data_IF_120590532151
#
_entry.id   IF_120590532151
#
_cell.length_a   1.000
_cell.length_b   1.000
_cell.length_c   1.000
_cell.angle_alpha   90.00
_cell.angle_beta   90.00
_cell.angle_gamma   90.00
#
_symmetry.space_group_name_H-M   'P 1'
#
loop_
_entity.id
_entity.type
_entity.pdbx_description
1 polymer ?
#
# COMPACT_ATOMS: atom_id res chain seq x y z
N UNK A 1 51.42 18.92 -22.49
CA UNK A 1 50.87 17.61 -22.77
C UNK A 1 49.79 17.00 -21.38
N UNK A 2 48.54 16.36 -21.57
CA UNK A 2 47.92 15.61 -20.80
C UNK A 2 47.61 15.39 -19.59
N UNK A 3 46.96 15.70 -18.89
CA UNK A 3 46.84 15.42 -17.48
C UNK A 3 45.56 14.32 -17.43
N UNK A 4 46.51 12.61 -16.74
CA UNK A 4 46.02 11.64 -16.28
C UNK A 4 44.87 12.05 -15.06
N UNK A 5 43.87 11.54 -15.60
CA UNK A 5 42.22 11.78 -14.38
C UNK A 5 42.61 10.15 -14.13
N UNK A 6 43.03 9.64 -13.19
CA UNK A 6 42.40 8.38 -12.56
C UNK A 6 41.14 8.02 -12.23
N UNK A 7 40.41 7.20 -13.26
CA UNK A 7 39.01 6.75 -12.99
C UNK A 7 39.13 5.73 -11.60
N UNK A 8 38.81 6.14 -10.71
CA UNK A 8 38.52 5.36 -9.86
C UNK A 8 36.96 4.17 -9.78
N UNK A 9 36.81 3.02 -10.16
CA UNK A 9 36.08 1.93 -10.32
C UNK A 9 35.91 1.34 -9.37
N UNK A 10 34.92 1.24 -8.36
CA UNK A 10 34.93 0.79 -7.01
C UNK A 10 33.70 -1.22 -7.59
N UNK A 11 34.46 -1.83 -7.85
CA UNK A 11 33.92 -3.02 -8.19
C UNK A 11 32.56 -3.40 -7.49
N UNK A 12 31.62 -3.26 -7.92
CA UNK A 12 30.10 -3.40 -7.23
C UNK A 12 28.93 -2.38 -7.48
N UNK A 13 29.35 -1.36 -7.40
CA UNK A 13 28.70 -0.35 -7.72
C UNK A 13 28.12 0.17 -8.91
N UNK A 14 27.27 -0.18 -9.32
CA UNK A 14 26.59 0.47 -10.72
C UNK A 14 26.76 1.62 -11.39
N UNK A 15 26.82 1.86 -12.36
CA UNK A 15 27.41 3.09 -12.67
C UNK A 15 25.92 3.73 -12.85
N UNK A 16 25.08 4.68 -12.68
CA UNK A 16 24.29 6.04 -12.73
C UNK A 16 24.15 6.08 -13.88
N UNK A 17 23.19 5.40 -14.73
CA UNK A 17 22.93 6.31 -16.35
C UNK A 17 21.80 7.11 -16.34
N UNK A 18 21.90 8.49 -15.78
CA UNK A 18 20.74 9.62 -15.94
C UNK A 18 20.33 9.56 -17.38
N UNK A 19 19.18 8.96 -17.89
CA UNK A 19 18.75 9.30 -19.54
C UNK A 19 17.39 9.08 -19.43
N UNK A 20 16.90 10.08 -19.27
CA UNK A 20 15.32 10.79 -19.33
C UNK A 20 14.82 10.36 -20.89
N UNK A 21 14.13 9.71 -21.14
CA UNK A 21 14.10 9.00 -22.56
C UNK A 21 12.45 8.59 -22.48
N UNK A 22 11.93 9.70 -22.50
CA UNK A 22 10.47 9.17 -22.92
C UNK A 22 9.93 8.90 -23.90
N UNK A 23 9.50 7.18 -24.14
CA UNK A 23 9.07 6.79 -25.21
C UNK A 23 7.61 6.56 -25.04
N UNK A 24 6.89 8.10 -25.68
CA UNK A 24 5.18 7.48 -26.03
C UNK A 24 4.81 6.48 -27.36
N UNK A 25 4.81 5.53 -27.39
CA UNK A 25 4.73 4.54 -28.61
C UNK A 25 3.39 3.72 -28.12
N UNK A 26 2.38 3.91 -28.40
CA UNK A 26 0.75 3.25 -29.03
C UNK A 26 1.05 2.23 -30.40
N UNK A 27 0.90 1.33 -30.21
CA UNK A 27 0.83 0.12 -31.41
C UNK A 27 1.60 -0.70 -31.91
N UNK A 28 1.00 -2.00 -31.72
CA UNK A 28 0.92 -3.46 -32.54
C UNK A 28 2.28 -3.78 -32.82
N UNK A 29 2.41 -4.60 -31.71
CA UNK A 29 2.57 -6.26 -32.57
C UNK A 29 3.18 -7.42 -31.39
N UNK A 30 2.99 -8.12 -30.84
CA UNK A 30 3.32 -9.39 -30.03
C UNK A 30 4.38 -10.08 -30.62
N UNK A 31 5.40 -10.77 -30.29
CA UNK A 31 6.79 -11.98 -29.68
C UNK A 31 8.10 -11.22 -30.03
N UNK A 32 8.73 -11.13 -28.87
CA UNK A 32 9.60 -12.09 -28.29
C UNK A 32 9.94 -12.27 -26.90
N UNK A 33 9.35 -13.35 -26.48
CA UNK A 33 9.84 -13.90 -25.37
C UNK A 33 11.48 -13.25 -25.59
N UNK A 34 11.92 -12.73 -24.09
CA UNK A 34 12.97 -12.35 -23.40
C UNK A 34 12.86 -13.88 -22.65
N UNK A 35 14.03 -14.81 -23.17
CA UNK A 35 13.96 -15.80 -22.54
C UNK A 35 15.69 -15.12 -20.99
N UNK A 36 14.67 -15.69 -19.98
CA UNK A 36 15.10 -14.91 -18.81
C UNK A 36 17.23 -15.31 -18.83
N UNK A 37 17.91 -14.53 -18.48
CA UNK A 37 19.06 -14.55 -17.83
C UNK A 37 18.97 -16.01 -16.94
N UNK A 38 19.11 -17.40 -16.60
CA UNK A 38 19.61 -17.99 -15.84
C UNK A 38 20.38 -18.12 -14.70
N UNK A 39 20.38 -17.18 -13.78
CA UNK A 39 21.06 -16.90 -12.54
C UNK A 39 21.28 -18.44 -11.83
N UNK A 40 22.28 -18.89 -11.76
CA UNK A 40 22.48 -19.31 -10.57
C UNK A 40 22.09 -19.50 -9.42
N UNK A 41 20.86 -19.93 -8.76
CA UNK A 41 20.43 -19.57 -7.59
C UNK A 41 19.03 -18.97 -6.86
N UNK A 42 18.57 -18.58 -8.06
CA UNK A 42 17.11 -18.67 -7.91
C UNK A 42 16.16 -19.83 -7.64
N UNK A 43 15.84 -19.84 -6.69
CA UNK A 43 14.61 -20.90 -6.16
C UNK A 43 13.20 -20.54 -7.35
N UNK A 44 12.73 -21.99 -8.48
CA UNK A 44 11.42 -21.66 -9.08
C UNK A 44 9.99 -21.58 -8.14
N UNK A 45 9.69 -20.06 -8.47
CA UNK A 45 8.28 -20.28 -7.68
C UNK A 45 7.49 -21.58 -7.97
N UNK A 46 6.49 -22.17 -6.82
CA UNK A 46 5.84 -23.13 -6.99
C UNK A 46 4.51 -22.85 -7.26
N UNK A 47 4.15 -22.59 -8.04
CA UNK A 47 2.51 -22.71 -8.50
C UNK A 47 1.99 -24.07 -8.18
N UNK A 48 0.98 -24.35 -7.01
CA UNK A 48 0.52 -25.25 -6.88
C UNK A 48 -0.53 -25.40 -6.39
N UNK A 49 -2.09 -24.75 -7.26
CA UNK A 49 -3.33 -24.06 -6.82
C UNK A 49 -4.20 -25.90 -6.47
N UNK A 50 -3.57 -27.12 -6.68
CA UNK A 50 -4.67 -28.18 -6.58
C UNK A 50 -4.49 -28.92 -6.06
N UNK A 51 -3.84 -29.22 -4.76
CA UNK A 51 -3.77 -30.30 -3.78
C UNK A 51 -3.99 -30.12 -2.40
N UNK A 52 -5.47 -29.25 -2.35
CA UNK A 52 -6.01 -29.10 -0.90
C UNK A 52 -6.90 -29.91 0.09
N UNK A 53 -7.54 -30.41 -1.14
CA UNK A 53 -8.80 -31.34 -1.00
C UNK A 53 -8.55 -32.67 -0.22
N UNK A 54 -7.57 -33.47 -1.02
CA UNK A 54 -7.15 -34.68 -0.99
C UNK A 54 -6.58 -35.05 0.19
N UNK A 55 -6.16 -34.26 1.14
CA UNK A 55 -4.79 -34.70 2.42
C UNK A 55 -5.63 -34.27 3.46
N UNK A 56 -6.84 -33.52 3.66
CA UNK A 56 -7.78 -33.82 4.82
C UNK A 56 -8.88 -34.92 5.06
N UNK A 57 -9.50 -36.01 4.02
CA UNK A 57 -9.66 -36.85 4.68
C UNK A 57 -8.82 -38.17 4.76
N UNK A 58 -7.13 -38.15 4.75
CA UNK A 58 -6.71 -39.02 5.24
C UNK A 58 -6.54 -38.55 6.66
N UNK A 59 -6.40 -37.52 6.72
CA UNK A 59 -5.57 -37.54 8.21
C UNK A 59 -7.00 -37.90 9.29
N UNK A 60 -7.80 -37.20 9.18
CA UNK A 60 -9.34 -37.89 10.10
C UNK A 60 -9.52 -39.26 10.14
N UNK A 61 -9.04 -40.27 9.57
CA UNK A 61 -8.82 -41.93 9.65
C UNK A 61 -7.57 -42.14 10.39
N UNK A 62 -6.43 -41.29 10.41
CA UNK A 62 -5.49 -41.97 11.27
C UNK A 62 -5.41 -41.45 13.09
N UNK A 63 -6.46 -40.78 13.32
CA UNK A 63 -6.51 -40.16 14.58
C UNK A 63 -6.96 -41.23 15.97
N UNK A 64 -7.43 -42.52 15.99
CA UNK A 64 -8.01 -43.72 16.16
C UNK A 64 -6.51 -44.47 17.10
N UNK A 65 -5.34 -44.82 16.43
CA UNK A 65 -4.74 -45.82 16.91
C UNK A 65 -3.27 -45.74 17.23
N UNK A 66 -2.59 -44.17 17.87
CA UNK A 66 -1.52 -43.78 17.98
C UNK A 66 -1.19 -42.98 19.15
N UNK A 67 -2.05 -43.16 20.49
CA UNK A 67 -2.15 -42.52 21.79
C UNK A 67 -1.41 -43.10 22.40
N UNK A 68 -1.30 -44.29 22.22
CA UNK A 68 -0.66 -44.86 23.35
C UNK A 68 1.14 -45.22 23.38
N UNK A 69 1.55 -44.60 22.51
CA UNK A 69 3.19 -45.17 22.07
C UNK A 69 4.06 -43.77 21.94
N UNK A 70 3.60 -42.70 22.52
CA UNK A 70 4.61 -41.33 22.94
C UNK A 70 4.55 -41.48 24.30
N UNK A 71 4.05 -41.80 25.22
CA UNK A 71 3.90 -41.51 26.76
C UNK A 71 5.07 -42.02 27.77
N UNK A 72 6.07 -42.98 27.13
CA UNK A 72 6.98 -43.68 28.28
C UNK A 72 8.69 -42.70 28.32
N UNK A 73 8.95 -41.20 27.39
CA UNK A 73 9.76 -40.77 27.66
C UNK A 73 10.28 -39.49 28.18
N UNK A 74 9.48 -38.97 29.31
CA UNK A 74 9.44 -37.42 29.32
C UNK A 74 9.64 -37.35 31.06
N UNK A 75 9.97 -37.20 31.30
CA UNK A 75 10.39 -36.59 32.91
C UNK A 75 9.63 -35.73 32.98
N UNK A 76 8.43 -36.31 34.56
CA UNK A 76 7.56 -35.54 35.16
C UNK A 76 7.56 -34.12 35.45
N UNK A 77 6.57 -33.24 34.51
CA UNK A 77 6.22 -31.77 34.44
C UNK A 77 5.93 -31.48 36.26
N UNK A 78 6.78 -31.21 37.12
CA UNK A 78 6.90 -30.83 38.52
C UNK A 78 5.98 -29.42 38.24
N UNK A 79 4.46 -29.20 38.35
CA UNK A 79 3.70 -27.69 38.50
C UNK A 79 4.26 -27.45 39.90
N UNK A 80 4.74 -26.47 40.08
CA UNK A 80 4.55 -25.44 41.32
C UNK A 80 3.48 -24.84 41.14
N UNK A 81 2.41 -24.91 41.48
CA UNK A 81 1.05 -24.20 42.02
C UNK A 81 1.85 -23.31 43.33
N UNK A 82 2.17 -22.35 43.04
CA UNK A 82 1.83 -21.04 44.21
C UNK A 82 0.58 -20.70 44.51
N UNK A 83 0.11 -21.50 45.60
CA UNK A 83 -1.11 -20.96 46.51
C UNK A 83 -1.03 -19.70 46.92
N UNK A 84 -1.81 -18.66 46.56
CA UNK A 84 -1.91 -17.35 47.83
C UNK A 84 -2.50 -17.64 48.63
N UNK A 85 -1.66 -17.95 49.86
CA UNK A 85 -2.73 -17.91 51.11
C UNK A 85 -2.44 -16.45 51.54
N UNK A 86 -2.89 -15.48 51.61
CA UNK A 86 -3.23 -14.08 52.06
C UNK A 86 -2.92 -13.68 53.30
N UNK A 87 -1.83 -12.60 53.42
CA UNK A 87 -1.15 -11.80 53.90
C UNK A 87 -0.52 -10.62 53.59
N UNK A 88 -0.31 -9.53 53.63
CA UNK A 88 -0.40 -8.06 53.24
C UNK A 88 1.10 -7.34 52.70
N UNK A 89 0.92 -6.80 51.80
CA UNK A 89 2.15 -5.61 51.50
C UNK A 89 2.52 -4.84 52.68
N UNK A 90 4.10 -4.85 52.28
CA UNK A 90 4.13 -3.64 51.05
C UNK A 90 5.54 -3.59 50.23
N UNK A 91 5.23 -3.01 49.11
CA UNK A 91 6.54 -2.52 48.14
C UNK A 91 8.03 -3.27 48.52
N UNK A 92 8.44 -4.07 47.62
CA UNK A 92 9.37 -4.42 47.12
C UNK A 92 10.04 -5.56 45.84
N UNK A 93 11.08 -4.34 45.49
CA UNK A 93 11.63 -5.24 44.48
C UNK A 93 11.00 -5.67 43.15
N UNK A 94 11.15 -4.72 41.88
CA UNK A 94 12.03 -4.59 41.39
C UNK A 94 13.33 -6.01 41.53
N UNK A 95 13.08 -7.04 40.27
CA UNK A 95 14.16 -8.05 40.32
C UNK A 95 13.06 -9.27 39.97
N UNK A 96 12.91 -9.46 38.62
CA UNK A 96 13.00 -10.79 37.95
C UNK A 96 13.68 -10.64 36.67
N UNK A 97 14.30 -9.68 36.43
CA UNK A 97 15.05 -9.60 35.23
C UNK A 97 15.74 -11.08 35.28
N UNK A 98 16.47 -12.22 34.30
CA UNK A 98 16.53 -13.17 34.21
C UNK A 98 18.50 -12.82 34.76
N UNK A 99 18.41 -12.81 36.08
CA UNK A 99 20.05 -12.56 36.53
C UNK A 99 20.98 -13.84 35.90
N UNK A 100 20.82 -13.73 34.37
CA UNK A 100 22.12 -14.71 34.16
C UNK A 100 23.75 -13.87 34.01
N UNK A 101 23.30 -12.94 35.60
CA UNK A 101 24.73 -12.20 35.51
C UNK A 101 25.60 -12.81 35.89
N UNK A 102 26.35 -13.68 35.69
CA UNK A 102 27.47 -14.32 35.95
C UNK A 102 27.55 -15.44 35.44
N UNK A 103 27.29 -15.68 34.64
CA UNK A 103 27.53 -16.64 32.89
C UNK A 103 28.42 -16.25 31.64
N UNK A 104 29.31 -16.38 31.54
CA UNK A 104 29.73 -15.41 30.16
C UNK A 104 29.00 -15.56 29.45
N UNK A 105 27.77 -15.18 28.94
CA UNK A 105 26.98 -15.53 27.48
C UNK A 105 28.27 -15.47 26.37
N UNK A 106 28.03 -16.22 26.00
CA UNK A 106 28.95 -17.00 24.73
C UNK A 106 28.86 -15.96 23.80
N UNK A 107 29.79 -15.72 23.23
CA UNK A 107 30.49 -14.30 22.19
C UNK A 107 28.77 -14.64 20.98
N UNK A 108 28.38 -15.98 20.94
CA UNK A 108 27.30 -16.47 19.84
C UNK A 108 26.03 -15.75 20.44
N UNK A 109 25.77 -15.96 21.63
CA UNK A 109 24.58 -15.85 22.23
C UNK A 109 24.71 -14.12 22.60
N UNK A 110 25.60 -13.66 22.69
CA UNK A 110 25.52 -11.79 22.56
C UNK A 110 25.17 -10.98 21.32
N UNK A 111 25.68 -11.97 20.21
CA UNK A 111 25.77 -11.39 18.97
C UNK A 111 24.43 -11.79 18.58
N UNK A 112 23.66 -12.96 18.62
CA UNK A 112 22.32 -13.37 18.30
C UNK A 112 21.44 -12.23 19.30
N UNK A 113 21.31 -12.15 20.34
CA UNK A 113 20.68 -11.16 21.27
C UNK A 113 20.66 -9.51 20.89
N UNK A 114 21.96 -8.65 20.10
CA UNK A 114 22.42 -7.93 19.81
C UNK A 114 21.51 -8.12 18.14
N UNK A 115 21.53 -8.81 17.29
CA UNK A 115 21.21 -8.98 16.23
C UNK A 115 19.58 -8.66 16.24
N UNK A 116 18.79 -9.60 17.07
CA UNK A 116 17.96 -9.85 17.23
C UNK A 116 17.10 -8.78 17.45
N UNK A 117 17.30 -7.57 18.69
CA UNK A 117 17.34 -6.82 18.92
C UNK A 117 17.46 -5.67 17.87
N UNK A 118 18.28 -5.69 17.09
CA UNK A 118 17.80 -4.51 15.79
C UNK A 118 17.31 -5.04 14.97
N UNK A 119 17.01 -6.39 14.68
CA UNK A 119 16.05 -7.03 13.40
C UNK A 119 14.35 -6.12 14.50
N UNK A 120 14.56 -6.62 15.55
CA UNK A 120 13.02 -5.94 16.15
C UNK A 120 12.98 -4.44 15.97
N UNK A 121 13.85 -3.82 15.82
CA UNK A 121 13.49 -2.36 16.32
C UNK A 121 13.49 -1.86 14.72
N UNK A 122 14.27 -2.33 13.86
CA UNK A 122 14.05 -2.02 12.76
C UNK A 122 12.58 -2.55 11.61
N UNK A 123 12.35 -3.59 11.95
CA UNK A 123 10.85 -4.02 11.66
C UNK A 123 9.98 -3.50 12.34
N UNK A 124 9.86 -2.88 13.56
CA UNK A 124 9.05 -2.19 13.77
C UNK A 124 9.09 -0.59 13.65
N UNK A 125 10.52 -0.75 13.31
CA UNK A 125 10.62 1.68 12.73
C UNK A 125 9.86 1.00 11.33
N UNK A 126 10.10 0.15 10.33
CA UNK A 126 9.60 -0.32 9.04
C UNK A 126 8.13 -0.49 8.85
N UNK A 127 7.73 -0.85 9.95
CA UNK A 127 5.90 -1.30 9.68
C UNK A 127 5.49 0.39 10.44
N UNK A 128 5.82 1.15 11.22
CA UNK A 128 5.77 2.20 11.62
C UNK A 128 6.26 3.38 10.43
N UNK A 129 6.57 3.66 10.00
CA UNK A 129 7.43 4.25 8.70
C UNK A 129 5.65 4.45 7.53
N UNK A 130 5.52 2.90 6.84
CA UNK A 130 5.08 2.57 6.27
C UNK A 130 3.30 2.97 6.95
N UNK A 131 3.00 2.73 7.96
CA UNK A 131 1.54 2.95 8.30
C UNK A 131 1.18 4.37 8.57
N UNK A 132 2.57 5.27 8.79
CA UNK A 132 2.52 6.80 9.17
C UNK A 132 2.46 7.40 7.77
N UNK A 133 3.26 7.29 7.00
CA UNK A 133 3.06 7.17 5.51
C UNK A 133 1.49 7.08 4.66
N UNK A 134 0.91 5.64 4.47
CA UNK A 134 -0.03 5.42 4.08
C UNK A 134 -1.38 6.67 5.05
N UNK A 135 -1.09 6.63 6.13
CA UNK A 135 -2.21 7.85 7.25
C UNK A 135 -2.16 9.18 6.31
N UNK A 136 -0.82 9.48 6.08
CA UNK A 136 -0.44 10.60 5.41
C UNK A 136 -1.36 10.99 4.09
N UNK A 137 -1.04 9.99 3.27
CA UNK A 137 -1.77 9.76 2.06
C UNK A 137 -3.20 9.85 1.72
N UNK A 138 -3.66 9.11 2.81
CA UNK A 138 -5.45 9.04 2.93
C UNK A 138 -5.82 10.35 3.38
N UNK A 139 -5.13 10.67 4.36
CA UNK A 139 -5.10 12.37 4.90
C UNK A 139 -5.37 13.40 3.71
N UNK A 140 -4.64 13.29 2.79
CA UNK A 140 -3.92 14.25 1.78
C UNK A 140 -5.07 13.77 0.73
N UNK A 141 -5.07 12.50 0.30
CA UNK A 141 -6.63 12.17 -0.65
C UNK A 141 -7.50 12.78 -0.06
N UNK A 142 -7.97 12.39 1.46
CA UNK A 142 -9.09 12.86 1.98
C UNK A 142 -9.75 14.54 1.49
N UNK A 143 -8.49 15.20 2.00
CA UNK A 143 -8.32 16.47 2.00
C UNK A 143 -8.99 17.47 0.53
N UNK A 144 -7.83 16.44 -0.33
CA UNK A 144 -7.99 16.68 -2.14
C UNK A 144 -9.66 16.55 -2.37
N UNK A 145 -9.83 15.90 -2.09
CA UNK A 145 -11.21 15.10 -2.56
C UNK A 145 -12.43 16.52 -1.72
N UNK A 146 -12.46 16.48 -0.27
CA UNK A 146 -13.27 17.78 0.16
C UNK A 146 -13.00 19.31 -0.30
N UNK A 147 -11.60 19.29 -0.99
CA UNK A 147 -11.64 20.55 -2.47
C UNK A 147 -12.40 20.82 -3.21
N UNK A 148 -11.96 19.48 -3.77
CA UNK A 148 -12.68 18.92 -5.00
C UNK A 148 -14.16 19.20 -4.97
N UNK A 149 -14.83 18.79 -3.61
CA UNK A 149 -16.37 18.53 -3.31
C UNK A 149 -16.74 19.82 -3.05
N UNK A 150 -16.58 20.84 -2.73
CA UNK A 150 -16.40 22.10 -2.43
C UNK A 150 -16.66 22.73 -3.46
N UNK A 151 -15.66 22.56 -4.85
CA UNK A 151 -15.53 23.05 -6.41
C UNK A 151 -16.90 22.35 -6.77
N UNK A 152 -17.02 21.16 -7.16
CA UNK A 152 -18.49 20.95 -7.54
C UNK A 152 -19.53 21.49 -6.98
N UNK A 153 -20.01 21.59 -5.68
CA UNK A 153 -20.86 21.93 -5.58
C UNK A 153 -21.18 23.91 -5.47
N UNK A 154 -20.23 24.62 -5.77
CA UNK A 154 -19.83 25.32 -6.06
C UNK A 154 -20.35 26.29 -7.65
N UNK A 155 -19.74 25.21 -8.36
CA UNK A 155 -19.82 24.76 -10.08
C UNK A 155 -21.57 24.84 -10.04
N UNK A 156 -22.13 23.68 -9.43
CA UNK A 156 -23.68 23.06 -9.75
C UNK A 156 -24.12 24.11 -9.44
N UNK A 157 -23.78 25.05 -8.32
CA UNK A 157 -25.11 26.42 -7.72
C UNK A 157 -24.66 27.30 -8.95
N UNK A 158 -23.84 27.82 -9.63
CA UNK A 158 -23.32 28.51 -10.43
C UNK A 158 -23.98 28.19 -11.66
N UNK A 159 -24.38 26.62 -12.02
CA UNK A 159 -24.99 26.40 -13.32
C UNK A 159 -26.26 26.60 -12.88
N UNK A 160 -27.20 26.43 -11.57
CA UNK A 160 -28.06 26.30 -11.07
C UNK A 160 -28.43 27.51 -11.50
N UNK A 161 -28.00 28.59 -11.03
CA UNK A 161 -28.35 30.67 -11.11
C UNK A 161 -28.55 30.58 -13.11
N UNK A 162 -27.63 30.23 -13.63
CA UNK A 162 -27.41 30.42 -15.05
C UNK A 162 -28.57 29.95 -15.70
N UNK A 163 -28.77 28.98 -15.67
CA UNK A 163 -30.19 27.89 -16.17
C UNK A 163 -31.50 29.20 -15.75
N UNK A 164 -31.98 29.20 -14.46
CA UNK A 164 -32.43 30.30 -14.02
C UNK A 164 -33.00 31.34 -14.62
N UNK A 165 -31.98 32.20 -14.69
CA UNK A 165 -31.62 33.29 -15.68
C UNK A 165 -31.82 33.41 -16.98
N UNK A 166 -31.46 32.18 -17.76
CA UNK A 166 -31.66 31.74 -18.88
C UNK A 166 -33.30 31.30 -19.45
N UNK A 167 -34.00 30.64 -18.10
CA UNK A 167 -35.43 30.53 -18.36
C UNK A 167 -35.64 31.92 -17.82
N UNK A 168 -35.87 32.80 -17.73
CA UNK A 168 -36.18 34.01 -17.18
C UNK A 168 -35.91 34.58 -18.49
N UNK A 169 -34.80 35.03 -19.08
CA UNK A 169 -34.83 35.31 -20.99
C UNK A 169 -35.59 35.15 -21.64
N UNK A 170 -36.01 33.75 -21.96
CA UNK A 170 -36.60 32.96 -22.51
C UNK A 170 -38.14 33.16 -22.57
N UNK A 171 -38.51 33.55 -21.42
CA UNK A 171 -40.10 33.74 -21.12
C UNK A 171 -40.35 35.44 -21.50
N UNK A 172 -38.67 36.02 -21.23
CA UNK A 172 -39.28 37.66 -21.23
C UNK A 172 -39.68 37.71 -22.60
N UNK A 173 -38.31 36.79 -23.69
CA UNK A 173 -38.45 36.50 -25.30
C UNK A 173 -39.86 36.57 -25.60
N UNK A 174 -40.04 35.08 -25.20
CA UNK A 174 -41.57 34.96 -25.50
C UNK A 174 -42.73 35.82 -25.50
N UNK A 175 -42.28 36.68 -24.29
CA UNK A 175 -43.59 37.33 -23.87
C UNK A 175 -43.47 38.63 -25.00
N UNK A 176 -42.29 39.26 -25.48
CA UNK A 176 -41.93 40.38 -26.64
C UNK A 176 -42.40 39.15 -28.05
N UNK A 177 -42.26 38.26 -28.20
CA UNK A 177 -42.89 37.59 -29.12
C UNK A 177 -43.71 37.86 -29.68
N UNK A 178 -45.02 36.97 -28.12
CA UNK A 178 -46.49 36.96 -28.21
C UNK A 178 -47.33 38.21 -28.50
N UNK A 179 -46.67 39.33 -27.96
CA UNK A 179 -47.54 40.67 -28.07
C UNK A 179 -47.47 41.29 -29.46
N UNK A 180 -46.57 40.64 -30.56
CA UNK A 180 -46.27 41.61 -31.58
C UNK A 180 -45.63 42.98 -31.13
N UNK A 181 -44.84 43.34 -30.54
CA UNK A 181 -44.06 44.24 -30.20
C UNK A 181 -42.59 44.31 -31.20
N UNK A 182 -42.53 43.85 -32.20
CA UNK A 182 -41.15 44.42 -33.07
C UNK A 182 -42.12 44.63 -34.60
N UNK A 183 -41.40 45.40 -34.63
CA UNK A 183 -41.91 45.92 -35.92
C UNK A 183 -41.29 45.23 -37.16
N UNK A 184 -42.51 44.58 -38.16
CA UNK A 184 -42.04 43.90 -39.40
C UNK A 184 -41.49 44.86 -39.93
N UNK A 185 -39.98 44.49 -40.70
CA UNK A 185 -39.01 45.30 -40.83
C UNK A 185 -39.21 44.65 -42.76
N UNK A 186 -39.78 45.09 -43.59
CA UNK A 186 -39.45 44.31 -45.02
C UNK A 186 -38.79 44.80 -45.37
N UNK A 187 -37.09 44.34 -45.49
CA UNK A 187 -36.11 44.58 -46.42
C UNK A 187 -36.97 44.30 -48.13
N UNK A 188 -36.77 45.36 -48.80
CA UNK A 188 -36.76 45.19 -50.56
C UNK A 188 -36.00 44.26 -50.94
N UNK A 189 -36.69 43.10 -51.19
CA UNK A 189 -35.51 42.04 -52.29
C UNK A 189 -34.90 43.01 -53.48
N UNK A 190 -33.58 43.63 -53.60
CA UNK A 190 -33.25 43.96 -54.93
C UNK A 190 -32.93 43.03 -56.30
N UNK A 191 -34.19 42.97 -56.71
CA UNK A 191 -34.45 42.48 -57.78
C UNK A 191 -33.31 42.59 -58.87
N UNK A 192 -31.80 41.90 -59.23
CA UNK A 192 -30.88 42.15 -59.90
C UNK A 192 -31.46 41.64 -61.17
N UNK A 193 -31.52 42.59 -61.94
CA UNK A 193 -31.98 42.35 -63.26
C UNK A 193 -32.77 44.08 -64.05
N UNK A 194 -31.83 45.03 -64.47
CA UNK A 194 -31.92 45.57 -65.38
C UNK A 194 -30.78 46.36 -65.90
#
# INVERSE_FOLDING_TARGET
MASNKFQIVVQGEASETDSDEEVYLTSLTPVHHTSGLKVLGEASETDSEEEVEKACKAAYAVSTENVHSLRSDLPPLIVMRSTPEFVPVPEKESLMRPELSGQESTLLQQKLQESNGRLCTNVSQTFRQVYQNATKDVRLATASLNNSQSGIINASHSIRIILEDLKSVTEKIEIITSCNILPDITVPTSVPGQ
#
